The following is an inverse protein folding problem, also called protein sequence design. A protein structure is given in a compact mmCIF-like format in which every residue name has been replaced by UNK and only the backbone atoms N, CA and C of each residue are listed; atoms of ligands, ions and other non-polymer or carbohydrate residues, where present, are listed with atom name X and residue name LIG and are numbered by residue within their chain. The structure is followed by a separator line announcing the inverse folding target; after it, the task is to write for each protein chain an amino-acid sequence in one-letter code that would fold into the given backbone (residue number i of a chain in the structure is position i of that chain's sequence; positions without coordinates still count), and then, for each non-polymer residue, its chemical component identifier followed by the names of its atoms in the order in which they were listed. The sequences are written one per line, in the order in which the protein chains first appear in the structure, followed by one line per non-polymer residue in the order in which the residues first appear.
data_IF_564929626612
#
_entry.id   IF_564929626612
#
_cell.length_a   1.000
_cell.length_b   1.000
_cell.length_c   1.000
_cell.angle_alpha   90.00
_cell.angle_beta   90.00
_cell.angle_gamma   90.00
#
_symmetry.space_group_name_H-M   'P 1'
#
loop_
_entity.id
_entity.type
_entity.pdbx_description
1 polymer ?
#
# COMPACT_ATOMS: atom_id res chain seq x y z
N UNK A 1 -22.97 -9.24 60.18
CA UNK A 1 -24.50 -8.91 60.59
C UNK A 1 -25.02 -8.82 59.31
N UNK A 2 -25.89 -10.16 59.59
CA UNK A 2 -27.43 -9.98 58.95
C UNK A 2 -27.29 -9.78 57.29
N UNK A 3 -27.53 -11.19 56.75
CA UNK A 3 -28.38 -12.54 56.63
C UNK A 3 -29.73 -11.57 55.91
N UNK A 4 -30.36 -12.01 54.21
CA UNK A 4 -31.63 -11.94 54.36
C UNK A 4 -32.08 -12.98 52.95
N UNK A 5 -32.38 -14.54 53.32
CA UNK A 5 -32.74 -15.05 51.84
C UNK A 5 -34.29 -14.54 51.61
N UNK A 6 -34.85 -14.69 50.39
CA UNK A 6 -36.28 -14.85 50.15
C UNK A 6 -36.23 -16.13 48.95
N UNK A 7 -36.36 -17.23 49.15
CA UNK A 7 -37.26 -18.31 48.44
C UNK A 7 -38.55 -17.99 47.78
N UNK A 8 -38.56 -17.73 46.54
CA UNK A 8 -39.85 -18.46 46.19
C UNK A 8 -39.90 -19.20 45.34
N UNK A 9 -40.51 -20.08 44.99
CA UNK A 9 -40.74 -21.42 43.78
C UNK A 9 -42.17 -21.05 43.37
N UNK A 10 -42.31 -21.10 42.23
CA UNK A 10 -43.69 -21.23 41.58
C UNK A 10 -43.08 -22.25 40.68
N UNK A 11 -43.99 -23.74 40.78
CA UNK A 11 -44.54 -24.71 39.82
C UNK A 11 -45.25 -24.25 38.60
N UNK A 12 -45.65 -24.47 37.33
CA UNK A 12 -46.15 -24.76 36.73
C UNK A 12 -45.85 -25.13 34.84
N UNK A 13 -46.30 -26.37 35.00
CA UNK A 13 -45.94 -27.22 33.71
C UNK A 13 -46.82 -26.77 32.41
N UNK A 14 -46.63 -26.49 31.70
CA UNK A 14 -47.41 -26.76 30.21
C UNK A 14 -46.29 -27.16 29.14
N UNK A 15 -46.78 -28.48 28.70
CA UNK A 15 -45.76 -28.79 27.29
C UNK A 15 -46.84 -28.58 26.23
N UNK A 16 -46.07 -27.77 25.35
CA UNK A 16 -46.63 -27.96 23.87
C UNK A 16 -45.21 -28.53 22.95
N UNK A 17 -45.50 -29.48 22.50
CA UNK A 17 -44.83 -30.09 21.63
C UNK A 17 -44.55 -29.57 20.19
N UNK A 18 -43.51 -29.08 19.70
CA UNK A 18 -43.49 -28.23 18.27
C UNK A 18 -42.97 -29.15 17.57
N UNK A 19 -43.12 -30.21 15.98
CA UNK A 19 -42.44 -31.14 15.64
C UNK A 19 -40.97 -30.21 15.27
N UNK A 20 -40.07 -30.75 15.31
CA UNK A 20 -38.25 -30.45 15.14
C UNK A 20 -38.25 -30.87 13.63
N UNK A 21 -37.74 -29.50 13.25
CA UNK A 21 -37.36 -29.50 11.92
C UNK A 21 -36.01 -29.91 11.94
N UNK A 22 -35.52 -31.11 11.58
CA UNK A 22 -34.49 -31.95 11.38
C UNK A 22 -33.53 -30.87 10.32
N UNK A 23 -32.74 -30.10 10.99
CA UNK A 23 -32.08 -29.35 9.94
C UNK A 23 -30.71 -30.08 9.50
N UNK A 24 -30.77 -30.61 8.25
CA UNK A 24 -30.04 -31.47 7.41
C UNK A 24 -28.21 -30.45 7.78
N UNK A 25 -27.37 -30.84 8.74
CA UNK A 25 -26.54 -30.21 8.77
C UNK A 25 -25.59 -30.74 7.59
N UNK A 26 -25.41 -29.92 6.57
CA UNK A 26 -24.71 -30.78 5.55
C UNK A 26 -22.98 -31.26 6.03
N UNK A 27 -22.27 -31.99 5.43
CA UNK A 27 -21.16 -32.88 5.93
C UNK A 27 -20.23 -31.77 5.40
N UNK A 28 -19.74 -31.62 7.51
CA UNK A 28 -18.33 -30.60 7.06
C UNK A 28 -17.52 -31.10 6.02
N UNK A 29 -16.83 -29.92 5.44
CA UNK A 29 -15.77 -30.89 4.19
C UNK A 29 -14.64 -30.82 4.51
N UNK A 30 -13.96 -32.48 3.89
CA UNK A 30 -12.77 -32.40 5.08
C UNK A 30 -11.53 -31.59 4.60
N UNK A 31 -10.76 -31.50 5.68
CA UNK A 31 -9.82 -30.57 5.70
C UNK A 31 -8.84 -30.97 4.78
N UNK A 32 -8.52 -29.15 4.25
CA UNK A 32 -7.54 -29.61 2.99
C UNK A 32 -5.61 -29.86 3.05
N UNK A 33 -5.57 -30.97 2.32
CA UNK A 33 -4.36 -31.17 2.80
C UNK A 33 -3.48 -30.13 3.26
N UNK A 34 -2.60 -29.69 3.90
CA UNK A 34 -1.51 -28.45 4.21
C UNK A 34 -0.80 -29.09 3.38
N UNK A 35 0.02 -28.21 2.43
CA UNK A 35 0.44 -28.14 1.56
C UNK A 35 1.05 -27.78 0.42
N UNK A 36 -0.26 -28.01 -0.30
CA UNK A 36 -0.32 -28.07 -1.55
C UNK A 36 -0.67 -26.39 -2.16
N UNK A 37 0.23 -25.66 -3.49
CA UNK A 37 0.43 -24.27 -3.36
C UNK A 37 -0.99 -23.95 -3.84
N UNK A 38 -2.42 -23.32 -3.28
CA UNK A 38 -3.32 -23.04 -3.84
C UNK A 38 -3.26 -22.38 -5.11
N UNK A 39 -4.22 -22.65 -6.40
CA UNK A 39 -4.17 -22.58 -7.68
C UNK A 39 -4.37 -20.78 -7.74
N UNK A 40 -3.55 -19.48 -7.88
CA UNK A 40 -3.96 -18.25 -8.13
C UNK A 40 -5.39 -18.29 -8.48
N UNK A 41 -6.24 -17.21 -7.68
CA UNK A 41 -7.54 -17.00 -8.32
C UNK A 41 -7.26 -16.33 -9.68
N UNK A 42 -8.68 -16.87 -10.46
CA UNK A 42 -8.24 -16.70 -11.98
C UNK A 42 -8.41 -14.78 -12.13
N UNK A 43 -7.12 -14.36 -12.79
CA UNK A 43 -6.87 -13.05 -13.09
C UNK A 43 -5.68 -12.31 -12.42
N UNK A 44 -5.63 -13.09 -11.62
CA UNK A 44 -3.86 -12.78 -10.68
C UNK A 44 -2.76 -12.97 -11.66
N UNK A 45 -2.07 -11.37 -11.58
CA UNK A 45 -0.90 -11.54 -12.61
C UNK A 45 0.05 -12.72 -12.17
N UNK A 46 0.61 -13.00 -13.16
CA UNK A 46 1.39 -14.27 -13.09
C UNK A 46 3.03 -13.56 -13.57
N UNK A 47 3.85 -13.98 -12.28
CA UNK A 47 5.17 -13.53 -12.45
C UNK A 47 5.64 -14.55 -13.03
N UNK A 48 7.14 -14.23 -14.03
CA UNK A 48 8.35 -14.92 -14.24
C UNK A 48 9.24 -14.66 -13.57
N UNK A 49 9.78 -13.59 -12.90
CA UNK A 49 10.57 -13.22 -11.58
C UNK A 49 9.63 -12.92 -10.80
N UNK A 50 10.26 -13.29 -9.46
CA UNK A 50 9.60 -12.92 -8.09
C UNK A 50 10.91 -13.11 -7.08
N UNK A 51 11.99 -12.35 -7.09
CA UNK A 51 13.12 -12.32 -6.01
C UNK A 51 12.72 -11.19 -4.40
N UNK A 52 13.04 -11.66 -3.44
CA UNK A 52 13.58 -10.81 -2.60
C UNK A 52 14.44 -10.21 -1.79
N UNK A 53 14.95 -8.82 -2.57
CA UNK A 53 16.38 -7.95 -2.40
C UNK A 53 16.12 -7.47 -1.31
N UNK A 54 16.91 -7.51 0.21
CA UNK A 54 16.17 -7.38 1.46
C UNK A 54 14.53 -6.92 1.36
N UNK A 55 14.36 -5.69 2.09
CA UNK A 55 12.92 -5.82 2.41
C UNK A 55 12.10 -5.25 0.90
N UNK A 56 12.33 -5.22 0.02
CA UNK A 56 11.83 -5.24 -1.33
C UNK A 56 11.42 -6.96 -2.25
N UNK A 57 10.64 -6.85 -3.00
CA UNK A 57 10.39 -8.32 -3.95
C UNK A 57 10.25 -6.77 -5.34
N UNK A 58 11.39 -8.14 -6.06
CA UNK A 58 11.80 -7.56 -7.37
C UNK A 58 10.80 -8.50 -8.47
N UNK A 59 9.68 -8.03 -9.14
CA UNK A 59 9.09 -8.92 -9.90
C UNK A 59 8.95 -8.53 -11.31
N UNK A 60 8.52 -9.66 -12.27
CA UNK A 60 8.38 -9.36 -13.59
C UNK A 60 7.00 -10.36 -13.93
N UNK A 61 6.25 -9.31 -14.72
CA UNK A 61 5.52 -10.22 -15.48
C UNK A 61 5.85 -11.32 -16.13
N UNK A 62 4.65 -11.97 -17.01
CA UNK A 62 5.42 -13.19 -17.61
C UNK A 62 5.83 -13.01 -19.10
N UNK A 63 6.68 -13.02 -19.80
CA UNK A 63 7.37 -12.60 -21.10
C UNK A 63 6.48 -12.46 -22.18
N UNK A 64 4.94 -13.42 -21.87
CA UNK A 64 4.08 -13.47 -23.02
C UNK A 64 2.95 -12.55 -22.67
N UNK A 65 3.13 -11.81 -21.72
CA UNK A 65 2.43 -10.66 -21.01
C UNK A 65 3.32 -8.93 -21.79
N UNK A 66 2.49 -8.69 -22.77
CA UNK A 66 3.28 -7.33 -22.87
C UNK A 66 3.19 -6.08 -22.39
N UNK A 67 4.09 -5.19 -22.13
CA UNK A 67 3.52 -4.10 -20.64
C UNK A 67 4.94 -3.38 -21.28
N UNK A 68 4.84 -1.85 -21.00
CA UNK A 68 5.60 -1.02 -21.23
C UNK A 68 6.74 -0.94 -20.05
N UNK A 69 5.69 -1.43 -18.78
CA UNK A 69 6.57 -1.41 -17.30
C UNK A 69 6.67 -3.09 -17.23
N UNK A 70 7.15 -3.76 -17.61
CA UNK A 70 7.21 -5.09 -17.27
C UNK A 70 7.30 -5.62 -15.72
N UNK A 71 8.47 -5.35 -15.05
CA UNK A 71 9.01 -5.34 -13.65
C UNK A 71 8.72 -4.11 -12.97
N UNK A 72 8.46 -4.42 -11.97
CA UNK A 72 8.49 -3.19 -10.47
C UNK A 72 8.96 -3.70 -9.51
N UNK A 73 9.75 -3.38 -8.12
CA UNK A 73 9.73 -3.55 -7.17
C UNK A 73 8.62 -3.13 -5.89
N UNK A 74 8.32 -4.01 -5.46
CA UNK A 74 7.69 -3.85 -4.18
C UNK A 74 8.01 -4.07 -2.57
N UNK A 75 7.28 -3.13 -1.74
CA UNK A 75 7.20 -3.71 -0.61
C UNK A 75 5.91 -3.11 0.49
N UNK A 76 5.41 -4.33 0.50
CA UNK A 76 4.08 -4.44 1.52
C UNK A 76 4.77 -4.46 3.46
N UNK A 77 4.00 -3.54 3.80
CA UNK A 77 3.97 -3.29 5.45
C UNK A 77 2.55 -3.38 5.83
N UNK A 78 2.73 -4.76 6.25
CA UNK A 78 1.70 -5.72 7.66
C UNK A 78 1.64 -5.26 9.24
N UNK A 79 0.54 -5.08 9.58
CA UNK A 79 0.40 -5.16 11.18
C UNK A 79 0.45 -6.49 11.45
N UNK A 80 1.55 -6.61 12.64
CA UNK A 80 2.33 -7.60 13.26
C UNK A 80 1.34 -8.59 13.90
N UNK A 81 -0.02 -8.10 14.58
CA UNK A 81 -1.29 -8.54 15.08
C UNK A 81 -2.05 -9.36 14.26
N UNK A 82 -2.62 -8.40 13.57
CA UNK A 82 -3.69 -8.44 12.74
C UNK A 82 -3.13 -8.69 11.28
N UNK A 83 -1.78 -8.65 10.79
CA UNK A 83 -1.70 -9.33 9.21
C UNK A 83 -2.20 -8.72 8.58
N UNK A 84 -3.02 -7.60 8.90
CA UNK A 84 -3.74 -6.77 7.55
C UNK A 84 -2.70 -5.62 6.66
N UNK A 85 -2.59 -5.20 5.97
CA UNK A 85 -1.81 -4.84 5.15
C UNK A 85 -2.26 -3.00 5.36
N UNK A 86 -1.06 -2.86 6.21
CA UNK A 86 -0.90 -1.05 6.66
C UNK A 86 -0.96 -0.02 5.18
N UNK A 87 0.19 -0.65 4.51
CA UNK A 87 0.71 0.35 3.63
C UNK A 87 1.38 -1.05 1.91
N UNK A 88 1.00 -0.40 0.97
CA UNK A 88 2.31 -1.00 -0.08
C UNK A 88 2.63 0.33 -0.93
N UNK A 89 3.91 -0.07 -1.34
CA UNK A 89 4.63 0.49 -1.74
C UNK A 89 5.08 0.04 -3.86
N UNK A 90 5.08 0.88 -4.67
CA UNK A 90 5.79 -0.13 -5.80
C UNK A 90 6.23 1.15 -6.55
N UNK A 91 7.56 0.73 -7.39
CA UNK A 91 8.16 1.28 -8.32
C UNK A 91 8.20 0.12 -9.67
N UNK A 92 7.59 0.55 -10.77
CA UNK A 92 7.82 -0.37 -12.26
C UNK A 92 8.48 1.02 -13.20
N UNK A 93 9.16 -0.08 -13.62
CA UNK A 93 10.50 1.48 -14.59
C UNK A 93 9.95 0.81 -16.10
N UNK A 94 9.90 2.33 -16.70
CA UNK A 94 9.18 2.66 -18.16
C UNK A 94 10.36 2.80 -18.76
N UNK A 95 11.44 1.92 -19.20
CA UNK A 95 12.36 1.81 -20.20
C UNK A 95 12.28 2.77 -21.31
N UNK A 96 10.87 2.92 -22.20
CA UNK A 96 10.49 3.59 -23.16
C UNK A 96 10.73 5.60 -22.64
N UNK A 97 10.28 6.25 -21.07
CA UNK A 97 10.58 7.09 -20.44
C UNK A 97 11.70 7.64 -20.00
N UNK A 98 12.25 6.66 -19.31
CA UNK A 98 13.76 6.41 -18.02
C UNK A 98 12.63 6.75 -17.35
N UNK A 99 11.60 6.39 -16.94
CA UNK A 99 10.86 7.03 -15.87
C UNK A 99 10.32 5.80 -14.94
N UNK A 100 9.91 6.06 -13.65
CA UNK A 100 8.93 5.18 -12.65
C UNK A 100 7.51 5.57 -12.40
N UNK A 101 6.83 4.43 -13.46
CA UNK A 101 5.43 4.65 -12.28
C UNK A 101 5.64 4.44 -11.06
N UNK A 102 4.90 4.99 -10.00
CA UNK A 102 4.58 4.66 -8.92
C UNK A 102 3.53 4.10 -8.32
N UNK A 103 3.42 3.30 -7.88
CA UNK A 103 1.98 3.21 -6.88
C UNK A 103 2.16 3.07 -5.38
N UNK A 104 1.43 3.66 -4.57
CA UNK A 104 1.72 3.82 -3.12
C UNK A 104 -0.13 3.67 -2.57
N UNK A 105 -0.28 2.58 -1.82
CA UNK A 105 -1.57 2.22 -1.06
C UNK A 105 -1.76 2.46 0.41
N UNK A 106 -2.65 3.28 1.02
CA UNK A 106 -2.73 3.39 2.13
C UNK A 106 -3.98 3.17 2.59
N UNK A 107 -4.41 2.45 3.85
CA UNK A 107 -6.09 2.38 4.51
C UNK A 107 -6.77 3.27 3.69
N UNK A 108 -7.91 3.04 3.86
CA UNK A 108 -8.87 3.82 4.00
C UNK A 108 -9.29 5.24 5.30
N UNK A 109 -9.94 5.82 4.66
CA UNK A 109 -10.39 6.74 6.38
C UNK A 109 -9.09 7.82 6.39
N UNK A 110 -8.36 8.39 4.85
CA UNK A 110 -7.48 9.33 4.56
C UNK A 110 -8.59 10.60 4.35
N UNK A 111 -7.70 11.82 4.89
CA UNK A 111 -7.99 13.12 4.44
C UNK A 111 -7.17 13.31 2.95
N UNK A 112 -8.25 13.01 1.98
CA UNK A 112 -7.82 13.12 0.48
C UNK A 112 -7.26 14.50 -0.05
N UNK A 113 -8.05 15.19 0.56
CA UNK A 113 -7.47 16.76 -0.14
C UNK A 113 -6.47 17.29 0.98
N UNK A 114 -5.64 16.40 1.53
CA UNK A 114 -4.15 16.57 2.56
C UNK A 114 -2.85 15.97 1.42
N UNK A 115 -3.58 14.84 0.91
CA UNK A 115 -2.39 14.01 -0.01
C UNK A 115 -1.38 13.41 0.79
N UNK A 116 -0.69 13.31 0.24
CA UNK A 116 0.52 12.47 0.50
C UNK A 116 1.69 12.25 0.59
N UNK A 117 2.71 12.17 1.49
CA UNK A 117 4.06 13.39 1.68
C UNK A 117 4.91 11.28 1.50
N UNK A 118 5.80 11.42 0.74
CA UNK A 118 6.77 10.44 1.00
C UNK A 118 8.31 10.76 0.99
N UNK A 119 8.50 11.12 2.58
CA UNK A 119 10.14 11.39 3.01
C UNK A 119 10.07 12.47 2.68
N UNK A 120 11.52 13.00 1.63
CA UNK A 120 11.41 14.24 1.26
C UNK A 120 11.14 14.15 -0.30
N UNK A 121 11.50 13.44 -0.62
CA UNK A 121 11.40 12.77 -1.98
C UNK A 121 10.06 13.33 -2.93
N UNK A 122 9.24 13.07 -2.07
CA UNK A 122 7.48 13.72 -2.71
C UNK A 122 6.30 14.30 -1.55
N UNK A 123 6.41 15.60 -1.78
CA UNK A 123 5.03 15.96 -1.29
C UNK A 123 3.70 16.43 -1.71
N UNK A 124 2.94 16.38 -0.50
CA UNK A 124 1.63 17.13 -1.26
C UNK A 124 0.93 15.95 -2.78
N UNK A 125 1.47 14.46 -3.30
CA UNK A 125 0.77 13.91 -3.75
C UNK A 125 -0.61 13.71 -3.50
N UNK A 126 -1.51 13.97 -5.04
CA UNK A 126 -2.95 13.80 -4.68
C UNK A 126 -3.10 12.02 -4.83
N UNK A 127 -4.32 11.77 -4.54
CA UNK A 127 -4.95 10.39 -4.08
C UNK A 127 -5.82 10.43 -5.81
N UNK A 128 -5.29 9.66 -6.48
CA UNK A 128 -5.85 9.35 -7.51
C UNK A 128 -7.49 8.35 -7.42
N UNK A 129 -7.63 7.63 -6.63
CA UNK A 129 -8.99 6.70 -6.34
C UNK A 129 -8.96 6.14 -4.93
N UNK A 130 -9.93 5.70 -4.43
CA UNK A 130 -10.11 5.07 -3.09
C UNK A 130 -11.22 3.91 -3.67
N UNK A 131 -10.08 2.57 -3.17
CA UNK A 131 -11.11 1.63 -3.42
C UNK A 131 -11.58 0.76 -1.96
N UNK A 132 -12.02 -0.47 -2.14
CA UNK A 132 -12.22 -1.33 -0.83
C UNK A 132 -11.05 -1.42 0.06
N UNK A 133 -9.90 -1.78 -0.90
CA UNK A 133 -8.53 -2.11 -0.21
C UNK A 133 -7.78 -1.13 0.23
N UNK A 134 -8.01 0.28 -0.23
CA UNK A 134 -6.98 1.54 -0.03
C UNK A 134 -7.28 2.61 -0.92
N UNK A 135 -6.70 3.53 -0.21
CA UNK A 135 -6.82 4.74 -1.00
C UNK A 135 -5.33 5.04 -1.89
N UNK A 136 -5.45 5.37 -3.25
CA UNK A 136 -4.12 4.90 -4.26
C UNK A 136 -3.61 6.67 -4.50
N UNK A 137 -2.15 6.70 -4.73
CA UNK A 137 -1.61 7.39 -5.14
C UNK A 137 -0.79 7.33 -6.50
N UNK A 138 -0.40 7.32 -7.76
CA UNK A 138 -0.16 6.97 -8.48
C UNK A 138 0.63 7.83 -9.64
N UNK A 139 1.66 7.90 -10.29
CA UNK A 139 2.21 8.87 -10.83
C UNK A 139 3.68 8.47 -11.35
N UNK A 140 3.95 9.43 -12.20
CA UNK A 140 5.10 8.90 -12.86
C UNK A 140 6.57 9.69 -12.08
N UNK A 141 7.50 8.88 -11.89
CA UNK A 141 8.64 9.37 -10.56
C UNK A 141 9.60 9.72 -11.76
N UNK A 142 10.68 10.78 -12.20
CA UNK A 142 11.87 10.64 -12.70
C UNK A 142 12.61 10.07 -12.05
N UNK A 143 14.09 9.62 -12.49
CA UNK A 143 15.09 9.60 -11.80
C UNK A 143 15.80 10.63 -10.77
N UNK A 144 15.45 11.81 -10.74
CA UNK A 144 16.48 12.26 -9.55
C UNK A 144 15.08 12.12 -8.68
N UNK A 145 13.83 12.04 -8.47
CA UNK A 145 12.95 11.49 -7.18
C UNK A 145 13.13 10.46 -6.88
N UNK A 146 13.50 9.09 -8.07
CA UNK A 146 13.77 8.08 -7.18
C UNK A 146 15.43 8.13 -6.20
N UNK A 147 16.56 8.74 -6.95
CA UNK A 147 17.65 8.60 -6.31
C UNK A 147 17.63 9.32 -5.52
N UNK A 148 16.93 10.45 -4.94
CA UNK A 148 16.75 10.88 -3.48
C UNK A 148 16.06 9.92 -2.70
N UNK A 149 15.37 9.47 -3.02
CA UNK A 149 14.66 7.91 -2.45
C UNK A 149 15.66 7.53 -1.61
N UNK A 150 16.67 6.59 -3.01
CA UNK A 150 17.57 5.94 -2.80
C UNK A 150 18.63 6.60 -1.59
N UNK A 151 18.78 7.51 -1.82
CA UNK A 151 20.28 8.34 -0.82
C UNK A 151 19.38 8.63 0.99
N UNK A 152 18.01 8.42 0.76
CA UNK A 152 17.30 8.88 2.25
C UNK A 152 17.82 7.79 3.18
N UNK A 153 18.76 7.26 3.34
CA UNK A 153 19.61 6.14 4.28
C UNK A 153 18.77 4.83 4.24
N UNK A 154 18.14 3.97 5.35
CA UNK A 154 18.13 2.79 5.75
C UNK A 154 16.64 3.20 5.72
N UNK A 155 15.65 4.19 5.84
CA UNK A 155 13.94 4.08 5.61
C UNK A 155 14.25 5.48 5.38
N UNK A 156 12.40 5.66 5.08
CA UNK A 156 11.87 6.82 4.71
C UNK A 156 10.40 6.23 5.61
N UNK A 157 9.44 7.55 5.24
CA UNK A 157 8.33 7.54 5.45
C UNK A 157 7.22 8.41 4.89
N UNK A 158 5.98 7.04 4.77
CA UNK A 158 4.87 7.50 3.88
C UNK A 158 3.78 8.14 5.25
N UNK A 159 3.86 9.86 4.91
CA UNK A 159 2.99 10.23 6.03
C UNK A 159 1.57 11.03 5.42
N UNK A 160 0.52 10.73 5.95
CA UNK A 160 -0.98 11.18 5.51
C UNK A 160 -1.37 11.24 6.79
N UNK A 161 -2.77 12.46 6.50
CA UNK A 161 -3.74 12.71 7.54
C UNK A 161 -5.13 11.96 7.76
N UNK A 162 -5.46 11.35 8.88
CA UNK A 162 -6.66 10.40 8.84
C UNK A 162 -7.59 11.59 8.79
N UNK A 163 -8.78 11.42 7.80
CA UNK A 163 -10.02 11.69 7.85
C UNK A 163 -10.53 12.83 9.23
N UNK A 164 -10.93 13.68 9.44
CA UNK A 164 -11.38 14.67 10.47
C UNK A 164 -10.41 14.56 11.30
N UNK A 165 -9.05 14.40 10.99
CA UNK A 165 -8.06 14.31 11.90
C UNK A 165 -7.33 15.45 11.78
N UNK A 166 -6.15 16.37 12.93
CA UNK A 166 -4.85 17.11 12.35
C UNK A 166 -3.43 16.51 12.26
N UNK A 167 -3.46 15.04 12.83
CA UNK A 167 -2.45 14.47 13.14
C UNK A 167 -1.90 14.16 11.81
N UNK A 168 -0.45 13.35 11.20
CA UNK A 168 -0.15 12.71 10.52
C UNK A 168 -0.04 11.95 11.23
N UNK A 169 -0.27 10.33 10.59
CA UNK A 169 0.28 8.47 10.27
C UNK A 169 1.11 8.82 9.65
N UNK A 170 2.81 7.67 10.25
CA UNK A 170 3.37 7.76 10.00
C UNK A 170 3.83 6.36 9.53
N UNK A 171 3.73 5.68 8.26
CA UNK A 171 3.69 4.99 8.22
C UNK A 171 5.50 4.25 7.27
N UNK A 172 5.99 3.34 8.23
CA UNK A 172 7.51 3.44 7.79
C UNK A 172 7.60 2.45 6.33
N UNK A 173 8.52 3.00 5.76
CA UNK A 173 9.11 2.06 4.37
C UNK A 173 10.51 1.77 5.20
N UNK A 174 11.06 0.72 4.50
CA UNK A 174 12.38 0.17 5.16
C UNK A 174 13.10 0.69 3.22
N UNK A 175 14.09 1.13 3.25
CA UNK A 175 15.28 1.23 2.48
C UNK A 175 16.48 -0.03 2.03
N UNK A 176 16.42 -0.92 2.99
CA UNK A 176 17.28 -1.91 2.97
C UNK A 176 17.07 -2.76 1.61
N UNK A 177 17.82 -2.84 0.51
CA UNK A 177 18.01 -3.55 -0.33
C UNK A 177 17.14 -2.78 -1.57
N UNK A 178 16.91 -1.77 -1.00
CA UNK A 178 16.19 -0.63 -2.41
C UNK A 178 17.04 -0.16 -3.44
N UNK A 179 18.38 0.10 -3.27
CA UNK A 179 18.64 0.19 -4.58
C UNK A 179 19.19 -0.67 -5.39
N UNK A 180 19.86 -1.85 -4.87
CA UNK A 180 20.05 -3.36 -5.50
C UNK A 180 18.47 -3.92 -6.42
N UNK A 181 17.53 -3.88 -5.82
CA UNK A 181 16.13 -4.10 -5.97
C UNK A 181 16.16 -3.41 -7.40
N UNK A 182 16.10 -1.83 -7.46
CA UNK A 182 15.83 -0.96 -8.24
C UNK A 182 16.78 -1.63 -9.78
N UNK A 183 18.04 -1.64 -9.39
CA UNK A 183 19.47 -2.22 -10.60
C UNK A 183 18.37 -3.08 -11.18
N UNK A 184 18.28 -4.27 -10.60
CA UNK A 184 17.77 -5.67 -11.19
C UNK A 184 16.61 -5.65 -11.78
N UNK A 185 15.57 -4.84 -11.59
CA UNK A 185 14.09 -4.58 -12.00
C UNK A 185 14.67 -4.17 -12.68
N UNK A 186 15.74 -2.65 -13.03
CA UNK A 186 15.92 -1.99 -14.83
C UNK A 186 16.37 -3.16 -15.17
N UNK A 187 17.40 -3.97 -14.69
CA UNK A 187 18.12 -4.89 -15.77
C UNK A 187 17.11 -5.71 -16.62
N UNK A 188 15.98 -6.47 -15.78
CA UNK A 188 15.12 -7.26 -16.62
C UNK A 188 13.81 -6.59 -17.28
N UNK A 189 13.88 -5.58 -17.50
CA UNK A 189 13.07 -4.31 -17.61
C UNK A 189 12.97 -3.95 -19.04
N UNK A 190 14.55 -4.14 -19.24
CA UNK A 190 14.88 -3.42 -20.26
C UNK A 190 14.74 -4.41 -21.51
N UNK A 191 14.77 -5.42 -21.08
CA UNK A 191 14.70 -6.54 -22.29
C UNK A 191 13.30 -7.31 -22.38
N UNK A 192 12.23 -6.73 -22.04
CA UNK A 192 10.82 -7.27 -21.47
C UNK A 192 9.93 -6.31 -22.06
N UNK A 193 10.17 -4.75 -21.90
CA UNK A 193 9.20 -3.45 -22.15
C UNK A 193 9.07 -3.38 -23.78
N UNK A 194 7.53 -3.28 -23.87
CA UNK A 194 7.13 -2.88 -24.87
C UNK A 194 7.24 -1.27 -25.38
N UNK A 195 7.57 -0.97 -26.25
CA UNK A 195 6.96 0.82 -26.52
C UNK A 195 5.83 1.28 -26.29
N UNK A 196 5.52 2.35 -25.37
CA UNK A 196 4.17 2.78 -25.29
C UNK A 196 3.75 3.68 -26.36
N UNK A 197 2.37 3.16 -26.33
CA UNK A 197 1.88 3.81 -27.71
C UNK A 197 1.68 5.18 -27.50
N UNK A 198 1.87 5.89 -28.51
CA UNK A 198 2.38 7.22 -29.03
C UNK A 198 1.02 8.41 -28.47
N UNK A 199 -0.04 7.63 -28.01
CA UNK A 199 -1.44 8.12 -27.75
C UNK A 199 -1.69 7.93 -26.48
N UNK A 200 -0.90 7.51 -25.45
CA UNK A 200 -1.01 7.07 -24.18
C UNK A 200 -1.19 8.33 -23.38
N UNK A 201 -2.27 8.40 -22.24
CA UNK A 201 -2.47 9.58 -21.75
C UNK A 201 -1.14 9.44 -20.61
N UNK A 202 -0.72 10.26 -21.09
CA UNK A 202 0.40 10.59 -19.64
C UNK A 202 -0.02 10.71 -18.15
N UNK A 203 0.73 9.77 -17.53
CA UNK A 203 0.95 9.98 -15.89
C UNK A 203 0.76 11.04 -15.49
N UNK A 204 0.00 11.12 -14.25
CA UNK A 204 0.30 12.53 -13.56
C UNK A 204 1.50 12.75 -13.12
N UNK A 205 2.41 13.77 -13.52
CA UNK A 205 4.18 13.86 -12.88
C UNK A 205 4.17 14.20 -11.64
N UNK A 206 5.10 13.97 -10.89
CA UNK A 206 4.97 14.23 -9.80
C UNK A 206 5.14 15.86 -9.32
N UNK A 207 4.38 16.61 -8.43
CA UNK A 207 4.55 17.59 -7.88
C UNK A 207 6.63 18.16 -8.21
N UNK A 208 7.13 19.28 -8.71
CA UNK A 208 8.42 19.31 -9.01
C UNK A 208 8.57 19.88 -7.29
N UNK A 209 9.70 19.23 -6.88
CA UNK A 209 10.23 19.52 -5.29
C UNK A 209 10.67 21.28 -5.66
N UNK A 210 9.66 22.05 -4.92
CA UNK A 210 10.77 23.62 -4.62
C UNK A 210 11.35 23.34 -4.04
N UNK A 211 12.62 23.85 -4.56
CA UNK A 211 13.64 24.17 -3.62
C UNK A 211 13.50 25.08 -3.02
N UNK A 212 13.28 25.02 -1.66
CA UNK A 212 13.27 26.28 -0.54
C UNK A 212 13.98 27.49 -1.05
N UNK A 213 13.08 28.57 -1.45
CA UNK A 213 13.35 29.58 -1.93
C UNK A 213 14.64 30.49 -0.95
N UNK A 214 15.75 31.16 -1.12
CA UNK A 214 16.42 31.14 0.17
C UNK A 214 15.35 32.36 1.21
N UNK A 215 15.52 31.89 2.50
CA UNK A 215 14.58 32.85 3.52
C UNK A 215 15.04 33.98 3.31
N UNK A 216 14.49 34.88 2.83
CA UNK A 216 14.74 36.41 2.72
C UNK A 216 14.41 36.85 4.25
N UNK A 217 15.63 37.01 4.93
CA UNK A 217 15.69 37.69 6.21
C UNK A 217 15.08 38.91 6.30
N UNK A 218 13.90 38.93 6.94
CA UNK A 218 12.40 40.04 7.50
C UNK A 218 12.98 40.95 8.60
N UNK A 219 14.36 41.47 8.33
CA UNK A 219 14.83 42.59 9.50
C UNK A 219 13.45 43.32 10.48
N UNK A 220 13.88 42.90 11.81
CA UNK A 220 13.07 43.16 12.64
C UNK A 220 13.13 44.82 12.15
N UNK A 221 11.56 45.02 12.13
CA UNK A 221 10.96 46.55 12.43
C UNK A 221 11.34 47.35 13.80
N UNK A 222 12.08 48.50 13.89
CA UNK A 222 12.07 49.24 15.13
C UNK A 222 10.60 49.38 16.32
N UNK A 223 10.72 49.14 17.40
CA UNK A 223 10.05 49.26 18.36
C UNK A 223 9.75 50.98 18.59
N UNK A 224 8.44 51.24 18.07
CA UNK A 224 8.56 53.19 18.64
C UNK A 224 8.06 53.30 20.27
N UNK A 225 9.01 54.27 20.87
CA UNK A 225 9.01 54.43 21.89
C UNK A 225 7.38 55.50 22.41
#
# INVERSE_FOLDING_TARGET
MSRNLAKIAFAGALLVGLPGVAGAQAPAAPPAPEGQPQPAPPGAPQYSINQSVGDWVVRCVQTAVKSPAPCEVMQTTVNKDTKQRISAFSLAYVPSREAYAMQIVVPTGVALSKGLQLGTALTGAKFNRCERDGCYVEMLLDNAAVTSLSGSGKSTTISVVGYGQSNEIKLPVSLTGFPEALDRMKGYAKDRAIALPNNASPLPAAPATSTPGPVANRAAAPAKK
#
